data_IF_023049717029
#
_entry.id   IF_023049717029
#
_cell.length_a   1.000
_cell.length_b   1.000
_cell.length_c   1.000
_cell.angle_alpha   90.00
_cell.angle_beta   90.00
_cell.angle_gamma   90.00
#
_symmetry.space_group_name_H-M   'P 1'
#
loop_
_entity.id
_entity.type
_entity.pdbx_description
1 polymer ?
#
# COMPACT_ATOMS: atom_id res chain seq x y z
N UNK A 1 -0.51 -15.01 -58.62
CA UNK A 1 -1.23 -13.62 -58.74
C UNK A 1 -0.48 -12.58 -58.14
N UNK A 2 -0.17 -11.49 -58.50
CA UNK A 2 0.15 -10.04 -58.95
C UNK A 2 -0.24 -9.16 -57.46
N UNK A 3 0.32 -8.57 -57.12
CA UNK A 3 -0.04 -7.45 -56.06
C UNK A 3 1.84 -6.71 -56.20
N UNK A 4 1.71 -5.79 -57.19
CA UNK A 4 3.21 -5.11 -56.68
C UNK A 4 2.46 -3.67 -57.08
N UNK A 5 3.22 -2.41 -55.70
CA UNK A 5 3.07 -1.03 -56.01
C UNK A 5 4.19 -0.87 -55.24
N UNK A 6 5.50 -0.54 -55.20
CA UNK A 6 5.25 0.84 -56.22
C UNK A 6 5.31 2.20 -55.54
N UNK A 7 6.89 2.53 -54.95
CA UNK A 7 7.27 3.81 -55.35
C UNK A 7 6.80 5.48 -54.46
N UNK A 8 7.53 5.89 -53.41
CA UNK A 8 8.06 7.12 -53.99
C UNK A 8 8.47 7.26 -52.12
N UNK A 9 9.90 7.41 -52.40
CA UNK A 9 10.75 8.49 -51.28
C UNK A 9 10.88 9.67 -51.96
N UNK A 10 10.08 10.76 -50.94
CA UNK A 10 9.96 12.00 -51.55
C UNK A 10 11.18 12.69 -50.26
N UNK A 11 12.60 13.07 -51.04
CA UNK A 11 13.50 13.77 -49.94
C UNK A 11 13.11 15.10 -50.30
N UNK A 12 12.44 15.93 -49.59
CA UNK A 12 12.70 16.95 -49.12
C UNK A 12 13.57 17.66 -48.25
N UNK A 13 15.00 18.19 -49.13
CA UNK A 13 15.67 18.62 -47.80
C UNK A 13 15.21 20.33 -47.87
N UNK A 14 15.48 20.56 -46.21
CA UNK A 14 15.42 22.15 -45.82
C UNK A 14 15.52 21.64 -44.25
N UNK A 15 16.51 22.28 -43.64
CA UNK A 15 16.66 23.46 -42.26
C UNK A 15 16.61 22.19 -40.83
N UNK A 16 17.63 22.35 -40.29
CA UNK A 16 18.01 22.70 -38.93
C UNK A 16 17.74 21.48 -37.93
N UNK A 17 19.31 21.08 -37.80
CA UNK A 17 20.02 20.30 -36.77
C UNK A 17 19.42 20.78 -35.78
N UNK A 18 18.30 20.25 -34.81
CA UNK A 18 18.07 20.39 -33.68
C UNK A 18 18.34 18.78 -33.59
N UNK A 19 19.52 18.78 -32.05
CA UNK A 19 19.75 17.76 -31.57
C UNK A 19 18.68 17.70 -30.75
N UNK A 20 17.65 17.08 -30.35
CA UNK A 20 16.69 16.99 -29.62
C UNK A 20 16.98 15.72 -28.85
N UNK A 21 17.76 16.03 -27.26
CA UNK A 21 18.06 15.10 -26.60
C UNK A 21 16.24 14.46 -26.08
N UNK A 22 15.78 13.72 -26.62
CA UNK A 22 15.05 13.11 -25.66
C UNK A 22 15.45 12.38 -24.78
N UNK A 23 15.58 12.94 -23.64
CA UNK A 23 15.72 12.78 -22.24
C UNK A 23 14.69 11.20 -22.34
N UNK A 24 14.37 10.57 -22.55
CA UNK A 24 13.63 9.53 -22.10
C UNK A 24 13.06 9.76 -20.68
N UNK A 25 12.01 10.03 -20.69
CA UNK A 25 11.17 10.26 -19.10
C UNK A 25 11.68 8.86 -18.57
N UNK A 26 11.58 8.51 -17.54
CA UNK A 26 11.29 7.26 -17.04
C UNK A 26 10.37 7.31 -16.39
N UNK A 27 9.49 6.39 -17.25
CA UNK A 27 7.80 6.89 -16.59
C UNK A 27 8.03 5.83 -15.42
N UNK A 28 7.61 6.41 -14.39
CA UNK A 28 7.81 6.06 -12.80
C UNK A 28 6.37 5.43 -12.80
N UNK A 29 6.02 3.99 -12.86
CA UNK A 29 4.87 3.73 -12.14
C UNK A 29 4.39 4.09 -10.93
N UNK A 30 2.98 4.84 -10.87
CA UNK A 30 2.60 5.10 -9.36
C UNK A 30 2.12 4.48 -8.55
N UNK A 31 2.47 3.94 -7.35
CA UNK A 31 2.53 3.02 -6.49
C UNK A 31 0.96 2.66 -6.96
N UNK A 32 1.11 0.65 -6.36
CA UNK A 32 -0.42 0.65 -5.95
C UNK A 32 -0.99 0.29 -4.20
N UNK A 33 -1.78 1.33 -4.48
CA UNK A 33 -2.19 1.89 -3.08
C UNK A 33 -3.49 0.88 -2.49
N UNK A 34 -3.78 -0.19 -1.39
CA UNK A 34 -4.56 -0.88 -0.90
C UNK A 34 -5.12 -0.53 0.29
N UNK A 35 -5.89 -0.84 0.69
CA UNK A 35 -6.80 -1.45 2.08
C UNK A 35 -5.67 -2.04 2.90
N UNK A 36 -5.53 -2.03 4.15
CA UNK A 36 -4.80 -2.81 5.14
C UNK A 36 -5.83 -3.95 4.89
N UNK A 37 -5.25 -5.38 4.89
CA UNK A 37 -5.50 -6.92 4.91
C UNK A 37 -5.86 -7.37 3.30
N UNK A 38 -5.44 -6.14 2.41
CA UNK A 38 -5.32 -6.60 0.75
C UNK A 38 -4.06 -6.80 0.44
N UNK A 39 -4.19 -8.35 0.07
CA UNK A 39 -2.76 -8.83 -1.16
C UNK A 39 -2.58 -8.22 -2.22
N UNK A 40 -0.96 -7.17 -2.37
CA UNK A 40 -0.44 -6.95 -3.16
C UNK A 40 0.34 -7.80 -3.65
N UNK A 41 0.76 -7.70 -5.23
CA UNK A 41 2.12 -8.39 -5.68
C UNK A 41 3.13 -7.53 -6.34
N UNK A 42 4.13 -8.19 -5.49
CA UNK A 42 5.54 -7.53 -6.30
C UNK A 42 6.42 -8.41 -7.43
N UNK A 43 6.39 -7.59 -8.76
CA UNK A 43 7.27 -8.36 -9.62
C UNK A 43 8.60 -8.40 -9.76
N UNK A 44 9.77 -8.65 -9.18
CA UNK A 44 11.31 -8.41 -9.75
C UNK A 44 11.79 -9.51 -10.59
N UNK A 45 11.02 -9.35 -12.22
CA UNK A 45 11.83 -10.58 -13.08
C UNK A 45 11.00 -11.74 -12.97
N UNK A 46 11.58 -12.98 -13.01
CA UNK A 46 11.32 -13.87 -12.68
C UNK A 46 10.28 -14.05 -11.08
N UNK A 47 10.77 -13.51 -10.65
CA UNK A 47 10.52 -13.69 -8.80
C UNK A 47 8.86 -12.72 -8.62
N UNK A 48 7.87 -13.69 -8.05
CA UNK A 48 6.85 -13.02 -7.93
C UNK A 48 6.67 -13.15 -6.43
N UNK A 49 6.17 -12.47 -5.67
CA UNK A 49 5.89 -11.82 -4.11
C UNK A 49 4.44 -11.51 -3.89
N UNK A 50 3.64 -12.03 -3.27
CA UNK A 50 2.32 -11.29 -2.55
C UNK A 50 2.91 -11.29 -1.04
N UNK A 51 2.78 -9.74 -0.71
CA UNK A 51 2.67 -9.18 0.37
C UNK A 51 1.08 -8.99 0.78
N UNK A 52 0.87 -9.30 2.07
CA UNK A 52 -0.51 -8.21 2.77
C UNK A 52 -0.19 -8.14 3.97
N UNK A 53 -0.13 -6.49 4.29
CA UNK A 53 0.09 -5.93 5.51
C UNK A 53 -1.34 -5.62 6.03
N UNK A 54 -1.45 -5.85 7.35
CA UNK A 54 -2.66 -5.95 8.30
C UNK A 54 -2.11 -5.03 9.44
N UNK A 55 -3.39 -5.11 10.24
CA UNK A 55 -3.58 -4.78 11.70
C UNK A 55 -2.24 -3.79 12.56
N UNK A 56 -1.74 -2.36 11.87
CA UNK A 56 -1.13 -1.57 12.24
C UNK A 56 -1.81 -0.82 13.31
N UNK A 57 -0.87 -0.90 14.68
CA UNK A 57 -1.59 -0.34 15.82
C UNK A 57 -0.28 0.14 16.67
N UNK A 58 -0.36 0.50 17.75
CA UNK A 58 0.53 0.87 18.74
C UNK A 58 1.30 -1.15 19.46
N UNK A 59 2.33 -0.90 20.27
CA UNK A 59 2.56 -2.14 20.77
C UNK A 59 3.20 -2.17 22.42
N UNK A 60 2.79 -2.78 22.62
CA UNK A 60 3.66 -2.55 23.91
C UNK A 60 5.07 -4.31 24.34
N UNK A 61 5.18 -4.96 23.13
CA UNK A 61 6.31 -5.41 23.44
C UNK A 61 7.59 -4.72 23.57
N UNK A 62 8.80 -5.46 24.29
CA UNK A 62 9.77 -5.45 25.16
C UNK A 62 10.56 -6.05 24.08
N UNK A 63 11.46 -4.95 22.62
CA UNK A 63 12.29 -5.47 21.88
C UNK A 63 14.09 -5.86 22.90
N UNK A 64 14.84 -6.96 22.65
CA UNK A 64 15.91 -6.94 23.56
C UNK A 64 16.77 -5.80 22.80
N UNK A 65 17.38 -5.42 23.41
CA UNK A 65 18.70 -4.55 22.89
C UNK A 65 18.06 -3.17 21.84
N UNK A 66 16.65 -3.10 22.20
CA UNK A 66 16.27 -1.43 21.47
C UNK A 66 15.66 -0.96 22.16
N UNK A 67 15.71 0.43 22.50
CA UNK A 67 14.76 1.03 23.26
C UNK A 67 14.21 2.07 22.46
N UNK A 68 12.64 2.23 22.71
CA UNK A 68 11.90 3.57 21.29
C UNK A 68 12.06 4.45 21.87
N UNK A 69 12.22 5.60 21.11
CA UNK A 69 12.89 6.77 21.14
C UNK A 69 11.06 7.40 21.27
N UNK A 70 9.92 7.00 20.28
CA UNK A 70 8.74 7.58 20.64
C UNK A 70 7.60 5.81 21.46
N UNK A 71 6.82 5.83 20.50
CA UNK A 71 5.66 4.72 20.45
C UNK A 71 5.88 3.49 19.40
N UNK A 72 6.12 2.45 19.92
CA UNK A 72 6.55 1.29 19.26
C UNK A 72 5.55 0.56 18.57
N UNK A 73 5.25 0.70 17.72
CA UNK A 73 3.88 0.67 16.75
C UNK A 73 4.24 -1.08 16.25
N UNK A 74 3.13 -1.76 15.48
CA UNK A 74 3.56 -3.20 14.62
C UNK A 74 2.61 -3.06 13.42
N UNK A 75 2.82 -4.14 12.72
CA UNK A 75 2.01 -4.15 11.65
C UNK A 75 1.96 -5.99 11.58
N UNK A 76 1.12 -6.52 11.12
CA UNK A 76 0.99 -8.11 11.12
C UNK A 76 1.80 -7.98 9.21
N UNK A 77 2.78 -8.88 8.43
CA UNK A 77 2.80 -8.89 7.25
C UNK A 77 2.52 -10.60 6.64
N UNK A 78 2.31 -10.57 5.88
CA UNK A 78 2.57 -11.95 5.15
C UNK A 78 3.41 -11.75 4.23
N UNK A 79 3.90 -12.60 3.87
CA UNK A 79 4.73 -12.94 2.48
C UNK A 79 4.80 -14.27 1.60
N UNK A 80 4.29 -14.42 0.22
CA UNK A 80 4.30 -15.75 -0.21
C UNK A 80 4.74 -15.40 -1.64
N UNK A 81 5.79 -16.39 -1.95
CA UNK A 81 6.30 -16.52 -2.88
C UNK A 81 5.09 -17.48 -4.01
N UNK A 82 4.62 -16.61 -5.11
CA UNK A 82 4.08 -17.33 -6.04
C UNK A 82 5.17 -17.33 -7.09
N UNK A 83 6.50 -17.32 -7.75
CA UNK A 83 7.11 -16.99 -8.68
C UNK A 83 8.56 -17.21 -8.37
N UNK A 84 9.06 -18.81 -8.02
CA UNK A 84 10.36 -18.62 -8.34
C UNK A 84 11.16 -18.59 -6.39
N UNK A 85 12.34 -18.40 -6.15
CA UNK A 85 12.84 -18.39 -4.58
C UNK A 85 12.99 -17.32 -4.16
N UNK A 86 11.91 -16.60 -3.54
CA UNK A 86 12.25 -15.50 -3.03
C UNK A 86 12.88 -14.99 -1.83
N UNK A 87 13.30 -13.88 -1.35
CA UNK A 87 13.99 -13.52 -0.19
C UNK A 87 13.16 -12.38 0.12
N UNK A 88 12.11 -12.43 1.50
CA UNK A 88 11.59 -10.99 1.37
C UNK A 88 12.75 -10.19 2.01
N UNK A 89 12.59 -9.03 1.78
CA UNK A 89 13.23 -7.69 2.18
C UNK A 89 12.76 -6.69 3.12
N UNK A 90 12.46 -7.14 4.23
CA UNK A 90 12.07 -6.45 5.38
C UNK A 90 12.25 -5.10 5.66
N UNK A 91 13.54 -4.42 5.37
CA UNK A 91 13.76 -3.46 5.26
C UNK A 91 13.58 -2.18 4.52
N UNK A 92 12.58 -2.53 3.65
CA UNK A 92 12.00 -1.54 2.51
C UNK A 92 10.51 -1.17 2.63
N UNK A 93 9.91 -1.92 4.12
CA UNK A 93 9.03 -1.60 4.71
C UNK A 93 9.01 -0.43 5.46
N UNK A 94 7.96 0.97 5.53
CA UNK A 94 8.13 1.87 6.23
C UNK A 94 6.81 2.28 6.83
N UNK A 95 6.90 2.63 7.69
CA UNK A 95 5.42 3.02 8.29
C UNK A 95 5.18 4.70 8.22
N UNK A 96 3.96 4.83 7.48
CA UNK A 96 4.13 6.42 6.97
C UNK A 96 2.78 7.22 7.81
N UNK A 97 2.98 8.23 8.50
CA UNK A 97 2.33 9.27 9.04
C UNK A 97 1.31 9.88 8.09
N UNK A 98 0.45 10.82 8.51
CA UNK A 98 -0.37 11.06 7.61
C UNK A 98 0.06 12.66 6.67
N UNK A 99 1.30 13.11 7.10
CA UNK A 99 1.94 14.06 6.61
C UNK A 99 2.91 13.76 5.78
N UNK A 100 3.00 12.48 5.57
CA UNK A 100 4.53 11.71 4.75
C UNK A 100 5.44 11.97 5.56
N UNK A 101 5.18 12.06 7.05
CA UNK A 101 6.48 11.55 7.88
C UNK A 101 6.53 9.65 7.74
N UNK A 102 7.88 9.16 7.49
CA UNK A 102 8.58 7.88 7.67
C UNK A 102 8.99 7.72 8.62
N UNK A 103 8.62 6.28 8.97
CA UNK A 103 9.33 5.56 10.45
C UNK A 103 9.54 4.21 9.76
N UNK A 104 11.13 3.96 9.72
CA UNK A 104 11.73 2.66 8.99
C UNK A 104 11.29 1.46 10.08
N UNK A 105 11.45 0.52 9.49
CA UNK A 105 11.18 -0.87 10.39
C UNK A 105 12.47 -1.11 10.95
N UNK A 106 12.21 -1.52 12.16
CA UNK A 106 13.20 -1.66 13.46
C UNK A 106 13.68 -3.05 13.10
N UNK A 107 14.82 -3.25 12.05
CA UNK A 107 15.39 -4.54 11.75
C UNK A 107 16.38 -4.72 12.67
N UNK A 108 16.07 -5.07 14.28
CA UNK A 108 16.77 -5.79 15.18
C UNK A 108 16.48 -7.45 15.17
N UNK A 109 18.14 -7.81 15.37
CA UNK A 109 18.13 -9.98 15.54
C UNK A 109 17.25 -10.16 17.12
N UNK A 110 16.18 -10.43 17.03
CA UNK A 110 15.63 -10.83 18.66
C UNK A 110 14.35 -10.10 18.87
N UNK A 111 13.49 -9.17 17.51
CA UNK A 111 12.46 -8.78 17.72
C UNK A 111 11.45 -9.91 17.87
N UNK A 112 10.22 -10.15 18.66
CA UNK A 112 9.47 -10.63 18.78
C UNK A 112 8.38 -11.22 17.98
N UNK A 113 8.57 -12.46 16.84
CA UNK A 113 7.38 -12.79 15.85
C UNK A 113 7.74 -11.98 14.67
N UNK A 114 9.04 -11.42 14.54
CA UNK A 114 9.47 -10.63 13.25
C UNK A 114 9.30 -11.68 12.37
N UNK A 115 9.01 -10.58 11.24
CA UNK A 115 9.02 -11.90 9.74
C UNK A 115 10.43 -11.87 9.50
N UNK A 116 10.77 -13.44 9.23
CA UNK A 116 11.72 -14.40 8.77
C UNK A 116 12.30 -13.81 7.44
N UNK A 117 13.13 -12.97 7.61
CA UNK A 117 14.14 -13.08 6.26
C UNK A 117 14.77 -13.97 5.24
N UNK A 118 14.46 -15.33 5.82
CA UNK A 118 14.69 -16.63 5.29
C UNK A 118 14.15 -16.85 3.49
N UNK A 119 14.48 -17.59 2.40
CA UNK A 119 13.92 -17.76 1.45
C UNK A 119 12.84 -18.66 1.76
N UNK A 120 11.96 -17.98 0.79
CA UNK A 120 10.40 -18.74 0.70
C UNK A 120 10.63 -19.05 -0.45
N UNK A 121 10.19 -20.65 -0.46
CA UNK A 121 10.06 -21.49 -1.99
C UNK A 121 8.75 -21.58 -2.43
N UNK A 122 8.72 -21.15 -3.77
CA UNK A 122 7.75 -20.83 -4.68
C UNK A 122 6.42 -22.25 -4.30
N UNK A 123 5.20 -21.28 -4.20
CA UNK A 123 4.05 -21.64 -3.29
C UNK A 123 4.18 -21.88 -1.79
N UNK A 124 5.05 -21.67 -1.13
CA UNK A 124 5.01 -21.26 0.19
C UNK A 124 4.49 -19.89 0.55
N UNK A 125 4.44 -19.50 2.24
CA UNK A 125 4.71 -18.39 2.76
C UNK A 125 5.37 -18.45 3.76
N UNK A 126 5.47 -17.31 4.08
CA UNK A 126 6.15 -16.32 5.96
C UNK A 126 5.09 -15.74 6.53
N UNK A 127 4.60 -15.57 7.54
CA UNK A 127 4.44 -14.45 8.42
C UNK A 127 5.49 -14.49 9.37
N UNK A 128 4.84 -12.62 9.37
CA UNK A 128 5.98 -12.29 11.14
C UNK A 128 4.96 -10.59 11.56
N UNK A 129 5.52 -9.87 12.11
CA UNK A 129 5.13 -8.79 12.45
C UNK A 129 6.77 -7.73 11.96
N UNK A 130 6.09 -6.84 11.69
CA UNK A 130 7.06 -5.39 11.23
C UNK A 130 6.35 -4.48 11.96
N UNK A 131 7.86 -3.94 13.10
CA UNK A 131 7.81 -2.95 14.03
C UNK A 131 8.51 -1.64 13.50
N UNK A 132 7.87 -0.82 14.50
CA UNK A 132 8.15 0.79 14.17
C UNK A 132 8.31 1.76 15.21
N UNK A 133 9.55 2.17 14.96
CA UNK A 133 9.42 3.55 16.15
C UNK A 133 8.90 5.05 15.76
N UNK A 134 7.74 5.23 15.99
CA UNK A 134 7.28 6.31 15.90
C UNK A 134 7.13 7.50 16.76
N UNK A 135 8.22 8.16 16.12
CA UNK A 135 8.48 9.56 16.96
C UNK A 135 7.88 10.69 16.56
N UNK A 136 6.56 10.75 15.87
CA UNK A 136 5.47 11.95 15.37
C UNK A 136 4.56 11.79 15.26
N UNK A 137 4.04 11.66 14.50
CA UNK A 137 2.12 11.49 13.97
C UNK A 137 2.17 10.13 14.06
N UNK A 138 0.79 9.78 14.49
CA UNK A 138 0.23 7.88 13.91
C UNK A 138 0.54 8.19 12.91
N UNK A 139 0.95 6.74 12.88
CA UNK A 139 0.53 6.46 10.87
C UNK A 139 -0.28 5.29 11.10
N UNK A 140 -0.79 6.06 9.37
CA UNK A 140 -1.96 5.71 8.94
C UNK A 140 -1.92 4.33 7.54
N UNK A 141 -0.36 4.46 7.68
CA UNK A 141 -0.11 3.10 6.14
C UNK A 141 1.35 2.65 6.42
N UNK A 142 1.07 1.71 5.96
CA UNK A 142 3.05 0.97 5.52
C UNK A 142 3.35 1.02 3.76
N UNK A 143 4.27 1.60 3.84
CA UNK A 143 4.74 0.98 2.45
C UNK A 143 5.86 0.39 2.02
N UNK A 144 5.62 -0.18 1.11
CA UNK A 144 6.78 -1.24 0.76
C UNK A 144 7.90 -0.54 -0.91
N UNK A 145 9.07 -0.33 -0.46
CA UNK A 145 9.74 0.90 -0.68
C UNK A 145 11.24 0.45 -1.56
N UNK A 146 11.77 0.36 -2.51
CA UNK A 146 13.12 0.11 -2.81
C UNK A 146 13.99 0.74 -3.67
N UNK A 147 13.76 1.77 -1.88
CA UNK A 147 15.08 3.12 -1.62
C UNK A 147 14.63 3.90 -2.50
N UNK A 148 14.09 4.22 -3.80
CA UNK A 148 13.85 5.60 -4.61
C UNK A 148 12.19 5.52 -4.49
N UNK A 149 11.76 4.28 -4.95
CA UNK A 149 10.44 4.90 -5.19
C UNK A 149 9.46 3.66 -4.07
N UNK A 150 8.07 3.80 -3.82
CA UNK A 150 6.86 3.19 -3.13
C UNK A 150 6.59 2.69 -4.56
N UNK A 151 6.08 1.10 -4.16
CA UNK A 151 5.70 0.31 -4.72
C UNK A 151 4.66 -0.01 -4.26
N UNK A 152 4.43 -0.49 -3.42
CA UNK A 152 3.29 -1.45 -2.69
C UNK A 152 2.56 -0.15 -1.62
N UNK A 153 1.40 0.30 -1.18
CA UNK A 153 1.09 1.21 -0.02
C UNK A 153 -0.10 0.66 0.39
N UNK A 154 -0.55 0.17 2.01
CA UNK A 154 -1.53 -0.57 2.36
C UNK A 154 -1.85 0.97 3.70
N UNK A 155 -3.01 1.48 3.36
CA UNK A 155 -3.61 2.42 4.18
C UNK A 155 -4.79 2.05 4.96
N UNK A 156 -5.19 2.86 5.84
CA UNK A 156 -6.63 3.12 6.53
C UNK A 156 -7.53 3.92 5.76
N UNK A 157 -6.62 5.13 4.84
CA UNK A 157 -7.70 6.47 4.18
C UNK A 157 -8.24 5.60 3.08
N UNK A 158 -8.07 4.60 2.76
CA UNK A 158 -8.62 3.36 1.60
C UNK A 158 -10.32 2.84 1.98
N UNK A 159 -10.39 2.98 3.44
CA UNK A 159 -11.49 2.14 3.76
C UNK A 159 -12.76 3.56 4.32
N UNK A 160 -12.60 3.72 2.73
CA UNK A 160 -14.47 4.16 2.97
C UNK A 160 -15.41 2.78 2.54
N UNK A 161 -15.26 1.99 2.92
CA UNK A 161 -16.18 0.63 3.09
C UNK A 161 -16.02 -0.47 3.78
N UNK A 162 -15.89 0.40 5.73
CA UNK A 162 -16.35 -0.89 6.40
C UNK A 162 -17.50 0.03 7.83
N UNK A 163 -18.61 0.30 7.45
CA UNK A 163 -19.24 0.65 8.12
C UNK A 163 -20.64 0.20 7.45
N UNK A 164 -21.36 -1.01 8.11
CA UNK A 164 -22.46 -1.31 7.87
C UNK A 164 -23.19 -0.48 7.40
N UNK A 165 -23.94 0.04 6.02
CA UNK A 165 -24.58 1.53 5.93
C UNK A 165 -25.89 1.57 6.54
N UNK A 166 -26.18 2.46 8.26
CA UNK A 166 -27.08 2.64 8.66
C UNK A 166 -27.41 3.69 7.05
N UNK A 167 -28.24 3.17 6.31
CA UNK A 167 -28.73 4.00 5.16
C UNK A 167 -29.45 5.16 5.71
N UNK A 168 -29.30 6.50 5.09
CA UNK A 168 -29.47 7.83 5.79
C UNK A 168 -31.37 7.48 5.16
N UNK A 169 -31.87 7.56 6.38
CA UNK A 169 -32.89 7.82 5.90
C UNK A 169 -33.77 8.86 4.59
N UNK A 170 -34.69 8.60 4.39
CA UNK A 170 -35.02 9.62 2.86
C UNK A 170 -35.89 10.43 3.64
N UNK A 171 -35.18 11.92 4.24
CA UNK A 171 -36.00 12.75 4.70
C UNK A 171 -36.77 13.92 3.23
N UNK A 172 -37.90 13.29 2.44
CA UNK A 172 -38.57 13.96 1.50
C UNK A 172 -39.92 13.09 1.81
N UNK A 173 -40.90 14.08 2.34
CA UNK A 173 -42.22 13.56 2.31
C UNK A 173 -42.97 13.62 0.51
N UNK A 174 -43.51 12.44 0.41
CA UNK A 174 -44.28 12.39 -0.67
C UNK A 174 -45.56 13.69 -0.52
N UNK A 175 -45.65 14.14 -1.98
CA UNK A 175 -46.98 14.79 -1.33
C UNK A 175 -48.20 14.01 -1.54
N UNK A 176 -48.87 13.80 -0.03
CA UNK A 176 -50.07 13.27 -0.08
C UNK A 176 -50.12 12.37 0.72
N UNK A 177 -48.99 12.15 1.95
CA UNK A 177 -48.88 11.22 2.95
C UNK A 177 -49.39 11.89 4.11
N UNK A 178 -50.28 10.95 5.13
CA UNK A 178 -50.89 11.53 5.87
C UNK A 178 -49.76 11.27 7.27
N UNK A 179 -49.46 12.57 8.19
CA UNK A 179 -48.49 12.12 8.68
C UNK A 179 -48.40 10.53 10.33
N UNK A 180 -48.11 9.85 10.68
CA UNK A 180 -48.06 9.23 11.72
C UNK A 180 -47.54 9.87 12.56
N UNK A 181 -48.21 9.23 14.36
CA UNK A 181 -48.17 9.97 15.41
C UNK A 181 -46.79 9.54 15.98
N UNK A 182 -46.18 10.96 16.18
CA UNK A 182 -45.23 10.67 16.92
C UNK A 182 -44.72 9.99 18.46
N UNK A 183 -43.67 9.80 18.90
CA UNK A 183 -43.80 8.81 20.20
C UNK A 183 -43.45 10.04 21.12
N UNK A 184 -44.25 10.04 22.47
CA UNK A 184 -43.58 10.71 23.36
C UNK A 184 -42.60 10.98 24.24
N UNK A 185 -41.82 11.82 24.33
CA UNK A 185 -40.56 11.90 25.13
C UNK A 185 -40.90 12.04 26.94
N UNK A 186 -41.05 11.45 27.67
CA UNK A 186 -40.66 12.08 28.98
C UNK A 186 -39.77 11.54 29.74
N UNK A 187 -39.31 12.97 30.45
CA UNK A 187 -38.14 13.36 31.16
C UNK A 187 -38.43 12.60 32.51
N UNK A 188 -36.84 11.75 32.67
CA UNK A 188 -36.55 12.07 34.43
C UNK A 188 -35.57 12.64 34.76
N UNK A 189 -35.88 13.51 35.87
CA UNK A 189 -35.56 13.74 37.20
C UNK A 189 -34.45 12.67 38.06
#
# INVERSE_FOLDING_TARGET
MKFTTAMKSVIGAAGIAAVSAFTAATASAAPNIQGFGTSQQLVAGPLITNYTVSNLQPSNVTIPGYTPKGTLYQADVTARSDGGLVTPMVNDFIARGPNGQNYRVIDKVGAPGSLNPAPIPQGSESTGTLYFDVTGAQPNGVAYNEGTQDILIWTSNMQGSSEPGVAPAPTTPAPGALPSPAPNARANT
#
